data_IF_997272029613
#
_entry.id   IF_997272029613
#
_cell.length_a   1.000
_cell.length_b   1.000
_cell.length_c   1.000
_cell.angle_alpha   90.00
_cell.angle_beta   90.00
_cell.angle_gamma   90.00
#
_symmetry.space_group_name_H-M   'P 1'
#
loop_
_entity.id
_entity.type
_entity.pdbx_description
1 polymer ?
#
# COMPACT_ATOMS: atom_id res chain seq x y z
N UNK A 1 -4.45 30.77 -17.47
CA UNK A 1 -3.84 30.17 -16.42
C UNK A 1 -4.28 28.49 -16.51
N UNK A 2 -3.57 27.55 -16.99
CA UNK A 2 -3.82 26.51 -16.79
C UNK A 2 -4.11 25.87 -15.40
N UNK A 3 -4.87 24.96 -15.30
CA UNK A 3 -5.61 24.23 -14.38
C UNK A 3 -5.55 22.77 -14.20
N UNK A 4 -5.10 22.33 -13.16
CA UNK A 4 -4.49 20.73 -12.76
C UNK A 4 -5.70 20.29 -11.27
N UNK A 5 -6.43 19.35 -11.79
CA UNK A 5 -7.71 18.77 -11.38
C UNK A 5 -7.14 17.49 -10.37
N UNK A 6 -6.85 17.22 -9.29
CA UNK A 6 -6.00 16.15 -8.92
C UNK A 6 -7.26 15.30 -8.27
N UNK A 7 -7.68 14.43 -8.74
CA UNK A 7 -8.98 13.52 -7.86
C UNK A 7 -8.61 12.46 -7.08
N UNK A 8 -8.49 12.77 -5.58
CA UNK A 8 -7.93 11.76 -4.92
C UNK A 8 -7.03 12.71 -3.32
N UNK A 9 -6.97 12.78 -2.32
CA UNK A 9 -7.02 12.78 -1.34
C UNK A 9 -5.26 12.39 -0.67
N UNK A 10 -5.12 11.43 -1.17
CA UNK A 10 -4.41 10.29 -0.59
C UNK A 10 -2.75 10.71 -0.79
N UNK A 11 -1.57 10.40 -0.69
CA UNK A 11 -0.20 10.16 -0.81
C UNK A 11 0.09 10.81 -2.21
N UNK A 12 -0.14 10.09 -3.20
CA UNK A 12 -0.21 10.39 -4.87
C UNK A 12 -0.92 11.62 -4.95
N UNK A 13 -1.68 11.85 -4.45
CA UNK A 13 -3.06 13.55 -4.97
C UNK A 13 -1.82 14.59 -4.38
N UNK A 14 -1.72 14.34 -3.08
CA UNK A 14 -1.48 15.66 -2.46
C UNK A 14 0.42 15.42 -3.19
N UNK A 15 0.81 14.85 -3.18
CA UNK A 15 2.71 14.97 -3.48
C UNK A 15 2.21 15.47 -4.93
N UNK A 16 1.54 15.13 -5.46
CA UNK A 16 1.44 15.57 -6.79
C UNK A 16 1.55 17.04 -6.79
N UNK A 17 0.36 17.72 -6.02
CA UNK A 17 0.46 19.07 -6.14
C UNK A 17 1.25 20.03 -5.56
N UNK A 18 2.17 18.94 -4.42
CA UNK A 18 3.45 19.41 -4.07
C UNK A 18 4.58 19.85 -4.82
N UNK A 19 4.65 18.90 -5.83
CA UNK A 19 5.88 18.71 -7.08
C UNK A 19 5.48 19.66 -7.63
N UNK A 20 4.21 19.97 -8.14
CA UNK A 20 3.83 20.87 -9.38
C UNK A 20 4.51 22.44 -8.45
N UNK A 21 3.83 22.43 -7.41
CA UNK A 21 4.14 24.17 -6.69
C UNK A 21 6.01 24.10 -7.03
N UNK A 22 6.70 22.78 -6.08
CA UNK A 22 8.13 22.79 -6.19
C UNK A 22 8.79 22.87 -7.09
N UNK A 23 8.00 22.20 -8.64
CA UNK A 23 8.90 22.29 -9.70
C UNK A 23 8.54 23.91 -10.58
N UNK A 24 7.25 24.72 -10.22
CA UNK A 24 7.08 25.82 -10.26
C UNK A 24 5.79 26.04 -10.94
N UNK A 25 5.29 24.97 -11.36
CA UNK A 25 3.78 25.36 -11.76
C UNK A 25 2.74 26.56 -11.19
N UNK A 26 2.82 27.70 -11.88
CA UNK A 26 1.98 28.88 -11.17
C UNK A 26 0.27 28.63 -11.66
N UNK A 27 -0.60 27.45 -12.69
CA UNK A 27 -1.18 27.30 -12.70
C UNK A 27 -2.38 27.79 -11.45
N UNK A 28 -3.51 27.25 -11.71
CA UNK A 28 -4.67 26.56 -10.55
C UNK A 28 -4.24 24.87 -10.51
N UNK A 29 -4.52 24.90 -9.12
CA UNK A 29 -4.46 23.33 -8.34
C UNK A 29 -5.17 23.18 -7.77
N UNK A 30 -6.35 21.99 -7.98
CA UNK A 30 -7.87 22.07 -7.06
C UNK A 30 -7.00 20.11 -6.64
N UNK A 31 -7.25 19.94 -5.07
CA UNK A 31 -7.16 18.75 -4.67
C UNK A 31 -8.72 18.49 -4.36
N UNK A 32 -9.70 17.51 -4.75
CA UNK A 32 -10.65 17.04 -4.39
C UNK A 32 -10.96 15.89 -3.77
N UNK A 33 -11.43 15.27 -2.97
CA UNK A 33 -11.23 14.36 -1.71
C UNK A 33 -12.59 13.73 -1.27
N UNK A 34 -12.80 12.64 -0.98
CA UNK A 34 -14.50 12.06 -0.64
C UNK A 34 -14.03 12.35 0.75
N UNK A 35 -13.02 12.18 1.24
CA UNK A 35 -13.10 12.08 2.89
C UNK A 35 -12.77 13.12 3.55
N UNK A 36 -13.19 13.34 4.57
CA UNK A 36 -13.63 14.65 5.51
C UNK A 36 -12.00 14.99 6.03
N UNK A 37 -11.40 14.54 6.10
CA UNK A 37 -9.68 14.47 6.66
C UNK A 37 -8.60 15.50 5.18
N UNK A 38 -8.04 16.46 5.77
CA UNK A 38 -6.72 16.94 4.70
C UNK A 38 -5.85 15.51 4.46
N UNK A 39 -4.76 15.59 3.77
CA UNK A 39 -4.24 14.67 3.02
C UNK A 39 -3.38 14.35 4.62
N UNK A 40 -3.15 13.09 4.70
CA UNK A 40 -2.33 12.07 5.78
C UNK A 40 -1.32 11.06 5.66
N UNK A 41 -0.64 10.81 6.34
CA UNK A 41 0.20 9.39 6.23
C UNK A 41 -0.60 8.38 6.30
N UNK A 42 -1.10 7.51 5.64
CA UNK A 42 -1.67 6.03 6.12
C UNK A 42 -1.05 5.15 6.68
N UNK A 43 0.43 4.93 6.61
CA UNK A 43 1.04 3.75 7.32
C UNK A 43 0.88 3.46 8.96
N UNK A 44 0.44 4.90 9.39
CA UNK A 44 0.45 4.63 10.44
C UNK A 44 -1.31 3.81 11.38
N UNK A 45 -2.54 4.23 10.23
CA UNK A 45 -3.57 3.74 10.54
C UNK A 45 -3.55 1.88 10.88
N UNK A 46 -2.97 1.04 10.67
CA UNK A 46 -2.37 0.27 11.35
C UNK A 46 -1.38 -0.23 12.70
N UNK A 47 -1.31 0.49 12.70
CA UNK A 47 -0.01 0.93 13.96
C UNK A 47 -0.56 1.94 15.15
N UNK A 48 0.51 2.65 14.69
CA UNK A 48 0.54 3.43 16.34
C UNK A 48 -0.88 4.58 16.52
N UNK A 49 -1.61 4.89 15.59
CA UNK A 49 -2.79 5.19 15.25
C UNK A 49 -3.84 4.60 15.70
N UNK A 50 -3.58 3.59 15.59
CA UNK A 50 -4.77 2.53 16.03
C UNK A 50 -4.25 2.15 17.48
N UNK A 51 -3.24 2.10 17.94
CA UNK A 51 -2.83 1.79 19.53
C UNK A 51 -3.71 3.41 19.91
N UNK A 52 -3.86 4.51 19.70
CA UNK A 52 -4.07 5.82 20.21
C UNK A 52 -2.60 6.35 20.34
N UNK A 53 -1.48 5.95 19.97
CA UNK A 53 -0.20 6.41 20.49
C UNK A 53 -0.16 7.82 19.75
N UNK A 54 -1.10 7.91 18.84
CA UNK A 54 -0.35 9.17 18.18
C UNK A 54 -1.91 9.53 17.15
N UNK A 55 -2.08 11.23 18.45
CA UNK A 55 -2.97 12.21 17.74
C UNK A 55 -3.57 12.15 16.58
N UNK A 56 -4.55 12.42 16.11
CA UNK A 56 -5.21 12.80 14.59
C UNK A 56 -4.84 13.60 13.70
N UNK A 57 -4.52 14.66 14.52
CA UNK A 57 -3.65 15.87 14.08
C UNK A 57 -2.32 15.53 13.67
N UNK A 58 -1.75 14.97 13.96
CA UNK A 58 0.24 14.82 13.53
C UNK A 58 -0.34 13.34 12.29
N UNK A 59 -1.40 12.98 12.32
CA UNK A 59 -1.76 12.16 10.59
C UNK A 59 -1.43 13.06 9.07
N UNK A 60 -1.51 14.61 9.66
CA UNK A 60 -2.10 15.54 8.27
C UNK A 60 -0.29 15.74 8.03
N UNK A 61 -0.32 15.23 6.16
CA UNK A 61 1.10 15.90 6.08
C UNK A 61 1.31 17.36 6.19
N UNK A 62 0.34 18.65 5.99
CA UNK A 62 0.09 19.59 5.95
C UNK A 62 -0.68 20.33 7.02
N UNK A 63 -0.56 21.75 7.37
CA UNK A 63 -1.84 22.33 8.16
C UNK A 63 -2.95 22.72 6.82
N UNK A 64 -3.80 23.14 7.01
CA UNK A 64 -4.80 23.60 6.18
C UNK A 64 -4.03 25.17 5.27
N UNK A 65 -3.58 25.96 6.35
CA UNK A 65 -2.86 26.96 5.76
C UNK A 65 -2.14 26.89 5.05
N UNK A 66 -1.26 26.22 4.84
CA UNK A 66 0.18 25.29 3.85
C UNK A 66 -0.76 25.31 2.49
N UNK A 67 -1.88 24.78 2.27
CA UNK A 67 -2.23 24.52 1.07
C UNK A 67 -2.97 25.75 0.83
N UNK A 68 -3.43 26.86 1.62
CA UNK A 68 -3.77 28.32 1.25
C UNK A 68 -2.61 28.75 0.51
N UNK A 69 -1.36 28.86 1.68
CA UNK A 69 0.25 29.69 0.97
C UNK A 69 0.74 29.09 -0.42
N UNK A 70 0.10 27.93 -0.36
CA UNK A 70 0.78 27.02 -1.94
C UNK A 70 -0.08 27.36 -2.78
N UNK A 71 -1.02 28.33 -3.03
CA UNK A 71 -2.22 27.97 -3.63
C UNK A 71 -2.74 26.93 -4.15
N UNK A 72 -2.85 25.97 -3.56
CA UNK A 72 -3.45 24.76 -3.81
C UNK A 72 -5.17 24.38 -2.76
N UNK A 73 -6.37 24.40 -3.83
CA UNK A 73 -7.40 23.91 -3.40
C UNK A 73 -7.83 22.99 -3.06
N UNK A 74 -8.40 22.80 -2.02
CA UNK A 74 -8.79 21.72 -1.27
C UNK A 74 -10.17 21.26 -1.22
N UNK A 75 -10.35 20.74 -1.18
CA UNK A 75 -12.02 20.38 -1.42
C UNK A 75 -11.90 18.88 -1.09
N UNK A 76 -12.92 18.45 0.35
CA UNK A 76 -12.67 17.69 1.47
C UNK A 76 -14.04 17.17 1.03
N UNK A 77 -14.53 16.30 1.55
CA UNK A 77 -16.06 15.65 1.25
C UNK A 77 -16.32 15.57 0.06
N UNK A 78 -15.70 15.44 -0.89
CA UNK A 78 -16.14 15.80 -2.35
C UNK A 78 -16.09 14.68 -3.03
N UNK A 79 -17.31 14.05 -3.37
CA UNK A 79 -16.78 12.92 -4.70
C UNK A 79 -16.77 13.57 -6.42
N UNK A 80 -16.11 12.73 -7.18
CA UNK A 80 -16.62 13.10 -8.68
C UNK A 80 -17.21 12.20 -8.93
N UNK A 81 -18.38 12.54 -9.57
CA UNK A 81 -19.24 11.37 -10.18
C UNK A 81 -19.29 11.23 -11.88
N UNK A 82 -18.78 12.45 -12.59
CA UNK A 82 -18.74 12.22 -13.36
C UNK A 82 -17.75 13.66 -14.56
N UNK A 83 -17.72 12.66 -15.51
CA UNK A 83 -16.06 13.66 -16.31
C UNK A 83 -16.64 14.02 -17.86
N UNK A 84 -16.48 15.21 -17.94
CA UNK A 84 -16.75 15.43 -19.59
C UNK A 84 -16.08 15.25 -20.36
N UNK A 85 -15.07 14.82 -21.04
CA UNK A 85 -13.88 14.93 -22.04
C UNK A 85 -13.83 16.03 -22.62
N UNK A 86 -15.31 16.33 -23.53
CA UNK A 86 -15.18 17.46 -24.71
C UNK A 86 -15.19 18.97 -24.20
N UNK A 87 -15.87 18.99 -22.90
CA UNK A 87 -15.97 20.40 -22.51
C UNK A 87 -14.65 20.56 -21.36
N UNK A 88 -13.99 19.62 -20.91
CA UNK A 88 -13.22 19.63 -19.75
C UNK A 88 -13.50 19.95 -18.63
N UNK A 89 -14.53 19.04 -17.73
CA UNK A 89 -15.25 19.24 -16.62
C UNK A 89 -15.13 18.40 -16.09
N UNK A 90 -15.19 18.27 -14.89
CA UNK A 90 -15.50 16.82 -13.40
C UNK A 90 -16.80 17.77 -12.68
N UNK A 91 -17.75 16.76 -12.79
CA UNK A 91 -18.71 17.36 -11.80
C UNK A 91 -18.91 16.46 -10.02
N UNK A 92 -19.20 16.89 -9.43
CA UNK A 92 -19.01 16.66 -7.79
C UNK A 92 -20.66 16.88 -7.45
N UNK A 93 -21.83 16.02 -8.23
CA UNK A 93 -23.28 16.39 -7.81
C UNK A 93 -23.24 17.77 -8.66
N UNK A 94 -23.53 19.04 -8.41
CA UNK A 94 -24.07 19.90 -9.22
C UNK A 94 -22.83 21.21 -9.12
N UNK A 95 -21.51 20.42 -8.88
CA UNK A 95 -20.28 21.65 -8.44
C UNK A 95 -19.48 21.24 -10.17
N UNK A 96 -19.45 22.33 -10.48
CA UNK A 96 -18.60 22.03 -12.30
C UNK A 96 -17.04 21.90 -11.36
N UNK A 97 -16.26 21.33 -12.10
CA UNK A 97 -14.53 21.79 -12.22
C UNK A 97 -13.48 21.21 -12.97
N UNK A 98 -13.17 22.91 -13.76
CA UNK A 98 -12.62 22.42 -15.06
C UNK A 98 -11.27 21.99 -14.92
N UNK A 99 -10.91 21.71 -15.87
CA UNK A 99 -9.23 21.51 -16.02
C UNK A 99 -8.56 21.53 -17.22
N UNK A 100 -7.31 22.04 -17.44
CA UNK A 100 -6.87 21.55 -18.70
C UNK A 100 -6.26 19.97 -18.13
N UNK A 101 -5.53 19.54 -17.14
CA UNK A 101 -5.35 18.76 -16.72
C UNK A 101 -6.00 18.07 -15.73
N UNK A 102 -6.04 16.22 -15.42
CA UNK A 102 -6.69 16.20 -14.91
C UNK A 102 -5.66 14.61 -14.32
N UNK A 103 -5.47 14.53 -13.00
CA UNK A 103 -4.87 13.58 -12.32
C UNK A 103 -5.97 12.59 -11.13
N UNK A 104 -5.99 11.70 -11.57
CA UNK A 104 -6.49 10.35 -11.28
C UNK A 104 -5.34 9.99 -10.20
N UNK A 105 -5.97 9.92 -8.79
CA UNK A 105 -5.14 9.92 -7.36
C UNK A 105 -5.78 8.92 -6.79
N UNK A 106 -6.73 8.12 -7.17
CA UNK A 106 -8.18 7.45 -6.46
C UNK A 106 -7.71 6.44 -5.73
N UNK A 107 -6.54 5.66 -5.98
CA UNK A 107 -5.96 4.70 -4.97
C UNK A 107 -6.47 3.67 -5.20
N UNK A 108 -6.82 2.69 -4.23
CA UNK A 108 -7.43 1.35 -3.99
C UNK A 108 -8.54 1.03 -2.60
N UNK A 109 -9.05 0.31 -2.95
CA UNK A 109 -10.73 -0.08 -2.06
C UNK A 109 -10.14 -1.10 -0.97
N UNK A 110 -10.61 -1.79 -0.07
CA UNK A 110 -10.42 -3.06 0.69
C UNK A 110 -11.31 -4.31 0.10
N UNK A 111 -10.90 -5.26 -0.47
CA UNK A 111 -11.07 -6.27 -1.19
C UNK A 111 -12.67 -6.59 -0.09
N UNK A 112 -14.10 -6.69 -0.59
CA UNK A 112 -15.01 -6.80 0.34
C UNK A 112 -15.51 -8.25 0.26
N UNK A 113 -15.80 -8.77 1.57
CA UNK A 113 -16.12 -10.26 1.42
C UNK A 113 -17.22 -10.25 0.71
N UNK A 114 -17.67 -11.56 -0.21
CA UNK A 114 -18.41 -11.78 -1.00
C UNK A 114 -19.57 -12.95 -0.39
N UNK A 115 -20.10 -12.60 0.72
CA UNK A 115 -20.90 -13.26 1.51
C UNK A 115 -21.78 -12.54 2.44
N UNK A 116 -22.62 -13.17 3.24
CA UNK A 116 -23.98 -12.73 3.94
C UNK A 116 -23.36 -12.19 5.61
N UNK A 117 -23.93 -11.25 6.05
CA UNK A 117 -23.25 -10.10 7.01
C UNK A 117 -21.89 -9.56 6.69
N UNK A 118 -21.62 -9.57 5.49
CA UNK A 118 -20.35 -8.14 5.53
C UNK A 118 -20.49 -7.21 5.57
N UNK A 119 -21.77 -7.24 6.17
CA UNK A 119 -22.18 -5.55 6.54
C UNK A 119 -22.75 -5.13 8.19
N UNK A 120 -21.99 -6.49 8.28
CA UNK A 120 -22.23 -6.43 10.06
C UNK A 120 -21.35 -4.93 11.02
N UNK A 121 -22.04 -4.59 11.90
CA UNK A 121 -21.53 -3.54 13.03
C UNK A 121 -20.34 -3.60 13.24
N UNK A 122 -19.93 -5.08 13.38
CA UNK A 122 -18.12 -5.44 14.13
C UNK A 122 -17.57 -6.47 13.10
N UNK A 123 -18.04 -6.12 11.70
CA UNK A 123 -16.46 -6.69 10.80
C UNK A 123 -15.75 -5.23 10.43
N UNK A 124 -14.81 -5.33 10.23
CA UNK A 124 -14.42 -4.16 9.65
C UNK A 124 -13.56 -4.11 8.28
N UNK A 125 -13.48 -3.45 7.86
CA UNK A 125 -12.16 -3.55 6.76
C UNK A 125 -11.00 -1.84 6.93
N UNK A 126 -9.89 -1.90 6.62
CA UNK A 126 -8.94 -0.79 7.38
C UNK A 126 -8.36 -0.26 6.02
N UNK A 127 -8.93 1.10 5.71
CA UNK A 127 -7.93 2.26 4.69
C UNK A 127 -8.05 3.46 5.11
N UNK A 128 -9.12 3.77 5.63
CA UNK A 128 -9.37 5.55 5.83
C UNK A 128 -9.46 5.56 8.04
N UNK A 129 -9.21 6.88 8.08
CA UNK A 129 -9.25 7.33 9.36
C UNK A 129 -10.24 6.79 10.28
N UNK A 130 -11.77 6.75 9.53
CA UNK A 130 -13.13 6.88 9.85
C UNK A 130 -12.56 4.99 10.34
N UNK A 131 -12.45 4.46 9.28
CA UNK A 131 -12.47 2.78 9.70
C UNK A 131 -11.64 3.00 10.62
N UNK A 132 -10.44 3.50 11.42
CA UNK A 132 -9.92 3.31 12.73
C UNK A 132 -10.12 3.62 13.28
N UNK A 133 -11.20 5.11 13.70
CA UNK A 133 -11.96 5.06 14.68
C UNK A 133 -13.30 4.10 15.12
N UNK A 134 -13.86 3.71 14.16
CA UNK A 134 -14.91 2.85 14.34
C UNK A 134 -14.02 1.26 14.85
N UNK A 135 -13.15 0.95 14.62
CA UNK A 135 -12.57 -0.04 14.86
C UNK A 135 -12.10 0.37 16.75
N UNK A 136 -11.86 1.24 17.35
CA UNK A 136 -10.92 1.80 17.99
C UNK A 136 -12.12 1.82 19.14
N UNK A 137 -13.52 2.47 18.59
CA UNK A 137 -14.97 2.03 19.29
C UNK A 137 -15.21 0.69 19.80
N UNK A 138 -14.59 0.06 19.02
CA UNK A 138 -15.23 -1.35 19.16
C UNK A 138 -14.47 -2.03 20.18
N UNK A 139 -13.06 -1.96 19.90
CA UNK A 139 -12.08 -2.59 21.00
C UNK A 139 -12.28 -2.70 22.37
N UNK A 140 -13.31 -1.31 22.62
CA UNK A 140 -13.30 -1.01 24.00
C UNK A 140 -14.20 -2.22 24.80
N UNK A 141 -14.81 -3.14 23.82
CA UNK A 141 -15.96 -4.06 23.93
C UNK A 141 -15.64 -5.48 23.80
N UNK A 142 -14.57 -5.29 23.02
CA UNK A 142 -14.03 -6.19 22.30
C UNK A 142 -12.70 -7.46 23.37
N UNK A 143 -12.95 -8.94 23.24
CA UNK A 143 -11.62 -9.47 23.60
C UNK A 143 -11.17 -10.66 22.87
N UNK A 144 -11.71 -11.45 22.02
CA UNK A 144 -11.16 -12.31 20.73
C UNK A 144 -11.49 -10.98 18.99
N UNK A 145 -10.80 -11.20 18.61
CA UNK A 145 -11.02 -10.69 17.18
C UNK A 145 -10.50 -11.84 16.34
N UNK A 146 -11.00 -11.80 14.94
CA UNK A 146 -10.62 -12.68 14.15
C UNK A 146 -9.84 -11.86 13.33
N UNK A 147 -8.91 -11.95 13.00
CA UNK A 147 -8.73 -11.41 11.32
C UNK A 147 -8.62 -12.46 10.31
N UNK A 148 -9.08 -12.03 8.97
CA UNK A 148 -9.52 -12.82 7.86
C UNK A 148 -8.34 -12.42 6.92
N UNK A 149 -7.40 -13.28 6.83
CA UNK A 149 -6.26 -12.83 5.79
C UNK A 149 -4.86 -12.54 6.61
N UNK A 150 -3.50 -13.69 5.79
CA UNK A 150 -2.18 -13.60 6.90
C UNK A 150 -1.40 -12.85 6.05
N UNK A 151 -1.73 -11.44 5.21
CA UNK A 151 -1.02 -10.37 4.58
C UNK A 151 -0.20 -9.42 5.46
N UNK A 152 0.44 -8.25 4.79
CA UNK A 152 1.05 -7.81 5.81
C UNK A 152 0.31 -6.45 6.94
N UNK A 153 -0.87 -6.25 6.37
CA UNK A 153 -1.95 -5.56 6.95
C UNK A 153 -2.59 -6.17 8.10
N UNK A 154 -3.14 -7.32 7.93
CA UNK A 154 -3.70 -8.03 8.90
C UNK A 154 -2.26 -8.67 9.94
N UNK A 155 -0.77 -8.82 9.15
CA UNK A 155 -0.31 -8.53 10.86
C UNK A 155 0.47 -7.55 11.46
N UNK A 156 0.34 -6.47 11.01
CA UNK A 156 0.36 -5.24 11.98
C UNK A 156 -0.60 -4.75 12.57
N UNK A 157 -1.70 -5.32 12.26
CA UNK A 157 -2.92 -5.23 13.24
C UNK A 157 -3.23 -6.29 13.97
N UNK A 158 -2.42 -7.21 13.55
CA UNK A 158 -2.40 -8.43 14.65
C UNK A 158 -1.66 -8.31 15.72
N UNK A 159 -0.69 -7.42 15.38
CA UNK A 159 0.66 -6.70 16.20
C UNK A 159 -0.05 -5.42 17.38
N UNK A 160 -0.68 -4.59 16.96
CA UNK A 160 -1.50 -3.75 17.40
C UNK A 160 -2.42 -4.44 18.77
N UNK A 161 -2.99 -5.65 17.64
CA UNK A 161 -4.08 -6.31 18.39
C UNK A 161 -3.54 -6.80 19.83
N UNK A 162 -2.81 -7.11 19.92
CA UNK A 162 -2.18 -8.47 20.83
C UNK A 162 -1.50 -6.75 21.48
N UNK A 163 -0.89 -5.81 21.50
CA UNK A 163 -0.12 -4.75 22.60
C UNK A 163 -1.53 -4.35 23.00
N UNK A 164 -2.89 -3.96 22.70
CA UNK A 164 -4.17 -3.83 23.46
C UNK A 164 -4.77 -4.79 24.24
N UNK A 165 -3.80 -6.00 24.40
CA UNK A 165 -4.47 -6.53 25.38
C UNK A 165 -5.41 -7.92 24.96
N UNK A 166 -6.39 -7.73 23.31
CA UNK A 166 -7.21 -9.06 22.54
C UNK A 166 -5.97 -10.37 22.47
N UNK A 167 -7.04 -11.00 22.63
CA UNK A 167 -7.02 -12.71 21.96
C UNK A 167 -7.17 -12.36 20.81
N UNK A 168 -5.76 -12.83 19.73
CA UNK A 168 -6.16 -12.44 17.88
C UNK A 168 -5.67 -14.12 17.63
N UNK A 169 -7.03 -14.04 16.71
CA UNK A 169 -6.88 -15.04 15.67
C UNK A 169 -6.94 -14.94 13.90
N UNK A 170 -5.26 -15.30 13.07
CA UNK A 170 -5.53 -14.93 11.94
C UNK A 170 -5.81 -15.97 11.37
N UNK A 171 -6.83 -16.31 10.11
CA UNK A 171 -7.37 -17.02 9.41
C UNK A 171 -6.62 -16.88 7.72
N UNK A 172 -6.19 -17.46 7.41
CA UNK A 172 -5.61 -17.28 6.25
C UNK A 172 -5.58 -18.49 5.39
N UNK A 173 -6.19 -18.17 4.10
CA UNK A 173 -6.47 -19.33 3.21
C UNK A 173 -5.53 -19.94 2.47
N UNK A 174 -4.16 -19.36 2.23
CA UNK A 174 -3.10 -20.47 1.98
C UNK A 174 -2.40 -21.18 2.77
N UNK A 175 -1.16 -21.85 2.53
CA UNK A 175 -0.86 -22.68 3.05
C UNK A 175 0.66 -21.80 4.05
N UNK A 176 0.47 -20.79 3.91
CA UNK A 176 1.61 -19.89 5.09
C UNK A 176 1.21 -18.53 4.98
N UNK A 177 1.54 -17.50 5.64
CA UNK A 177 1.13 -16.54 5.78
C UNK A 177 2.35 -15.74 5.18
N UNK A 178 1.65 -14.49 4.11
CA UNK A 178 2.49 -13.55 3.47
C UNK A 178 2.76 -14.85 2.59
N UNK A 179 2.20 -15.74 1.47
CA UNK A 179 2.29 -16.54 0.89
C UNK A 179 3.04 -16.54 -0.58
N UNK A 180 2.51 -14.80 -1.20
CA UNK A 180 2.31 -14.40 -2.38
C UNK A 180 3.60 -13.12 -2.64
N UNK A 181 4.31 -12.62 -1.33
CA UNK A 181 4.74 -11.70 -1.42
C UNK A 181 6.30 -11.78 -0.86
N UNK A 182 6.75 -13.38 0.19
CA UNK A 182 7.72 -13.51 0.42
C UNK A 182 8.33 -14.87 0.26
N UNK A 183 9.84 -15.48 0.77
CA UNK A 183 10.24 -16.97 0.81
C UNK A 183 9.41 -17.87 1.69
N UNK A 184 9.47 -18.81 1.96
CA UNK A 184 8.98 -19.69 2.66
C UNK A 184 9.70 -19.51 4.22
N UNK A 185 11.35 -19.67 3.95
CA UNK A 185 11.90 -19.01 5.38
C UNK A 185 11.12 -17.42 6.38
N UNK A 186 11.56 -16.08 5.28
CA UNK A 186 10.73 -15.23 5.76
C UNK A 186 9.12 -15.50 6.36
N UNK A 187 8.30 -16.14 5.55
CA UNK A 187 6.70 -16.43 6.11
C UNK A 187 7.20 -17.42 7.51
N UNK A 188 7.78 -18.39 7.33
CA UNK A 188 8.04 -19.13 8.73
C UNK A 188 8.57 -18.06 9.73
N UNK A 189 9.49 -17.48 9.71
CA UNK A 189 10.08 -16.58 10.88
C UNK A 189 8.73 -15.55 11.58
N UNK A 190 8.08 -14.87 10.64
CA UNK A 190 6.84 -14.18 10.91
C UNK A 190 6.24 -14.62 11.34
N UNK A 191 6.00 -16.38 11.15
CA UNK A 191 4.32 -17.01 11.55
C UNK A 191 5.49 -17.21 13.22
N UNK A 192 6.36 -17.86 13.36
CA UNK A 192 7.13 -18.38 14.83
C UNK A 192 6.82 -17.11 15.48
N UNK A 193 7.16 -16.15 15.28
CA UNK A 193 7.40 -14.93 15.79
C UNK A 193 5.81 -14.08 16.64
N UNK A 194 5.03 -14.04 15.66
CA UNK A 194 3.84 -14.05 16.19
C UNK A 194 3.15 -14.70 16.69
N UNK A 195 3.30 -16.01 16.70
CA UNK A 195 2.65 -17.27 17.57
C UNK A 195 3.25 -16.95 18.89
N UNK A 196 4.33 -16.84 19.01
CA UNK A 196 5.46 -16.45 20.56
C UNK A 196 5.18 -15.16 20.71
N UNK A 197 4.34 -14.40 20.07
CA UNK A 197 3.63 -12.84 21.10
C UNK A 197 2.25 -13.76 21.60
N UNK A 198 1.66 -14.55 21.08
CA UNK A 198 0.43 -15.17 21.10
C UNK A 198 -0.88 -14.81 20.25
N UNK A 199 -0.25 -14.90 18.96
CA UNK A 199 -1.31 -14.78 17.52
C UNK A 199 -1.44 -16.13 17.40
N UNK A 200 -2.86 -16.76 17.42
CA UNK A 200 -3.29 -18.07 16.56
C UNK A 200 -3.07 -17.77 15.21
N UNK A 201 -2.27 -18.79 14.43
CA UNK A 201 -2.96 -18.79 13.09
C UNK A 201 -3.17 -20.17 12.67
N UNK A 202 -4.19 -19.80 11.74
CA UNK A 202 -4.57 -20.98 11.06
C UNK A 202 -4.47 -21.06 9.70
N UNK A 203 -3.60 -21.19 9.16
CA UNK A 203 -3.65 -21.59 7.51
C UNK A 203 -4.24 -22.56 6.96
N UNK A 204 -4.30 -22.51 5.23
CA UNK A 204 -5.40 -23.46 4.64
C UNK A 204 -6.97 -23.08 5.48
N UNK A 205 -7.16 -22.43 6.23
CA UNK A 205 -8.54 -22.03 6.68
C UNK A 205 -9.31 -21.03 6.12
N UNK A 206 -10.41 -21.74 4.88
CA UNK A 206 -11.39 -20.53 4.00
C UNK A 206 -12.55 -20.45 4.83
N UNK A 207 -12.89 -18.96 5.25
CA UNK A 207 -14.24 -19.13 5.10
C UNK A 207 -15.24 -19.21 4.42
N UNK A 208 -16.43 -19.96 5.38
CA UNK A 208 -17.37 -20.16 4.48
C UNK A 208 -18.57 -19.09 5.01
N UNK A 209 -18.64 -18.59 6.08
CA UNK A 209 -19.75 -18.05 6.54
C UNK A 209 -19.19 -17.29 7.56
N UNK A 210 -20.14 -16.00 7.96
CA UNK A 210 -20.05 -15.17 9.51
C UNK A 210 -21.31 -15.10 9.76
N UNK A 211 -21.41 -15.74 10.76
CA UNK A 211 -22.87 -16.31 11.76
C UNK A 211 -22.79 -14.61 12.71
N UNK A 212 -23.47 -14.39 12.40
CA UNK A 212 -24.49 -12.95 13.15
C UNK A 212 -25.50 -13.19 13.58
N UNK A 213 -26.00 -11.99 14.64
CA UNK A 213 -27.37 -11.97 15.64
C UNK A 213 -27.31 -10.34 16.10
N UNK A 214 -28.78 -10.07 15.41
CA UNK A 214 -28.73 -8.33 15.39
C UNK A 214 -27.91 -7.91 14.76
N UNK A 215 -27.04 -8.09 13.44
CA UNK A 215 -26.21 -7.64 12.87
C UNK A 215 -24.87 -7.49 13.31
N UNK A 216 -24.60 -8.38 14.69
CA UNK A 216 -23.58 -8.46 14.75
C UNK A 216 -22.81 -9.97 15.19
N UNK A 217 -21.64 -9.96 14.43
CA UNK A 217 -21.12 -11.39 13.87
C UNK A 217 -20.66 -12.23 15.67
N UNK A 218 -21.09 -13.37 15.65
CA UNK A 218 -20.86 -13.82 17.00
C UNK A 218 -19.47 -15.29 16.88
N UNK A 219 -19.72 -15.36 15.31
CA UNK A 219 -18.51 -16.42 14.76
C UNK A 219 -18.30 -16.37 13.65
N UNK A 220 -16.93 -17.07 13.32
CA UNK A 220 -17.02 -17.37 12.11
C UNK A 220 -16.36 -18.55 11.81
N UNK A 221 -17.47 -19.33 10.54
CA UNK A 221 -17.11 -20.83 10.10
C UNK A 221 -16.34 -20.90 8.96
N UNK A 222 -15.57 -21.61 8.89
CA UNK A 222 -14.69 -22.65 8.28
C UNK A 222 -14.75 -23.52 7.30
N UNK A 223 -14.74 -23.83 5.98
CA UNK A 223 -15.12 -24.60 5.10
C UNK A 223 -14.54 -25.95 5.66
N UNK A 224 -13.77 -25.95 6.40
CA UNK A 224 -13.31 -27.67 7.61
C UNK A 224 -14.99 -28.20 8.68
N UNK A 225 -15.66 -27.15 8.83
CA UNK A 225 -16.49 -27.42 9.84
C UNK A 225 -16.66 -26.98 10.70
N UNK A 226 -15.13 -25.88 11.14
CA UNK A 226 -15.12 -25.67 12.50
C UNK A 226 -15.32 -24.01 12.45
N UNK A 227 -16.10 -23.32 13.82
CA UNK A 227 -16.42 -22.29 14.53
C UNK A 227 -15.79 -21.81 14.93
N UNK A 228 -15.33 -20.13 14.78
CA UNK A 228 -14.25 -19.09 15.54
C UNK A 228 -15.31 -18.27 16.17
N UNK A 229 -15.22 -18.22 17.57
CA UNK A 229 -15.59 -17.13 18.18
C UNK A 229 -15.01 -15.93 17.93
N UNK A 230 -16.07 -14.49 18.23
CA UNK A 230 -15.24 -13.38 17.71
C UNK A 230 -15.90 -12.67 18.16
N UNK A 231 -15.93 -11.39 18.63
CA UNK A 231 -16.43 -10.30 19.30
C UNK A 231 -16.29 -9.10 18.15
N UNK A 232 -15.22 -9.56 17.17
CA UNK A 232 -15.04 -8.24 16.46
C UNK A 232 -14.21 -8.92 14.89
N UNK A 233 -14.48 -8.85 13.58
CA UNK A 233 -13.92 -9.03 12.36
C UNK A 233 -13.03 -8.03 11.88
N UNK A 234 -11.87 -8.43 11.48
CA UNK A 234 -11.04 -7.21 10.63
C UNK A 234 -10.96 -8.30 9.71
N UNK A 235 -10.97 -7.50 8.01
CA UNK A 235 -10.53 -8.42 6.59
C UNK A 235 -9.58 -7.83 6.31
N UNK A 236 -8.60 -8.24 5.89
CA UNK A 236 -7.29 -7.78 5.00
C UNK A 236 -7.25 -8.88 4.05
N UNK A 237 -7.80 -9.18 2.84
CA UNK A 237 -7.61 -9.67 1.97
C UNK A 237 -6.83 -9.36 0.62
N UNK A 238 -6.64 -8.47 0.55
CA UNK A 238 -6.06 -7.29 -0.57
C UNK A 238 -6.85 -6.22 -0.84
N UNK A 239 -6.84 -5.59 -2.28
CA UNK A 239 -7.58 -4.15 -2.25
C UNK A 239 -7.89 -4.06 -3.81
N UNK A 240 -8.70 -3.39 -4.37
CA UNK A 240 -9.12 -3.36 -5.75
C UNK A 240 -8.89 -1.68 -5.80
N UNK A 241 -8.15 -1.81 -6.88
CA UNK A 241 -7.99 -0.32 -7.84
C UNK A 241 -9.07 0.21 -8.17
N UNK A 242 -9.42 1.72 -7.98
CA UNK A 242 -10.57 2.46 -7.79
C UNK A 242 -10.05 3.37 -9.67
N UNK A 243 -10.88 2.30 -10.27
CA UNK A 243 -10.71 2.84 -11.62
C UNK A 243 -12.10 3.08 -12.20
N UNK A 244 -13.30 3.46 -11.80
CA UNK A 244 -14.28 3.08 -12.40
C UNK A 244 -15.20 4.62 -12.93
N UNK A 245 -14.43 5.58 -12.82
CA UNK A 245 -14.36 7.03 -12.96
C UNK A 245 -13.45 7.08 -14.33
N UNK A 246 -12.50 6.41 -14.33
CA UNK A 246 -11.70 6.24 -15.29
C UNK A 246 -12.21 5.41 -16.78
N UNK A 247 -12.89 4.29 -16.06
CA UNK A 247 -13.78 3.40 -17.32
C UNK A 247 -14.58 4.36 -17.69
N UNK A 248 -15.37 4.73 -16.58
CA UNK A 248 -16.32 5.79 -17.39
C UNK A 248 -16.22 6.18 -18.25
N UNK A 249 -15.23 6.73 -18.68
CA UNK A 249 -14.86 7.76 -19.82
C UNK A 249 -14.33 7.25 -20.87
N UNK A 250 -13.78 5.79 -20.84
CA UNK A 250 -13.13 4.98 -21.60
C UNK A 250 -11.87 4.82 -21.78
N UNK A 251 -10.97 5.27 -20.76
CA UNK A 251 -9.46 5.06 -20.24
C UNK A 251 -9.56 3.86 -20.29
N UNK A 252 -8.03 3.36 -20.53
CA UNK A 252 -7.32 1.80 -20.63
C UNK A 252 -7.33 1.34 -19.32
N UNK A 253 -8.08 0.12 -18.69
CA UNK A 253 -7.66 -0.28 -17.35
C UNK A 253 -8.13 -1.54 -16.92
N UNK A 254 -6.86 -2.07 -16.68
CA UNK A 254 -6.74 -3.39 -16.77
C UNK A 254 -5.93 -3.74 -15.18
N UNK A 255 -6.27 -4.27 -14.21
CA UNK A 255 -5.60 -3.81 -12.96
C UNK A 255 -4.82 -3.25 -12.51
N UNK A 256 -5.77 -1.84 -12.94
CA UNK A 256 -5.22 -0.21 -12.60
C UNK A 256 -5.54 0.54 -14.04
N UNK A 257 -5.83 1.81 -13.61
CA UNK A 257 -5.50 2.33 -15.12
C UNK A 257 -4.32 2.43 -15.83
N UNK A 258 -4.00 2.27 -16.74
CA UNK A 258 -2.60 2.10 -17.60
C UNK A 258 -1.77 3.33 -17.71
N UNK A 259 -0.74 3.55 -17.64
CA UNK A 259 -0.25 4.59 -18.03
C UNK A 259 1.47 3.89 -18.43
N UNK A 260 1.66 5.27 -19.25
CA UNK A 260 3.28 5.24 -19.89
C UNK A 260 3.89 5.60 -18.85
N UNK A 261 5.18 5.38 -19.23
CA UNK A 261 6.83 5.85 -18.61
C UNK A 261 6.34 7.19 -17.99
N UNK A 262 5.82 8.35 -18.15
CA UNK A 262 5.31 9.31 -17.69
C UNK A 262 4.11 9.44 -16.80
N UNK A 263 3.62 8.29 -17.22
CA UNK A 263 2.44 8.60 -15.74
C UNK A 263 1.08 8.93 -16.67
N UNK A 264 0.97 8.93 -18.27
CA UNK A 264 0.02 9.54 -19.12
C UNK A 264 -0.57 8.51 -19.35
N UNK A 265 -2.00 8.59 -19.17
CA UNK A 265 -3.29 7.45 -20.06
C UNK A 265 -3.42 7.77 -21.85
N UNK A 266 -4.48 7.03 -21.91
CA UNK A 266 -4.67 7.07 -23.19
C UNK A 266 -5.45 8.14 -24.03
N UNK A 267 -5.34 9.36 -22.76
CA UNK A 267 -5.62 10.74 -23.27
C UNK A 267 -4.36 11.50 -22.40
N UNK A 268 -3.86 12.12 -23.56
CA UNK A 268 -2.79 12.85 -23.15
C UNK A 268 -2.63 14.08 -22.09
N UNK A 269 -3.65 14.77 -21.81
CA UNK A 269 -3.77 15.76 -20.79
C UNK A 269 -4.17 14.94 -19.25
N UNK A 270 -4.84 13.60 -19.28
CA UNK A 270 -5.10 12.70 -17.81
C UNK A 270 -3.98 11.73 -17.85
N UNK A 271 -3.47 11.89 -16.52
CA UNK A 271 -2.49 11.11 -15.68
C UNK A 271 -2.98 10.57 -14.92
N UNK A 272 -2.41 9.71 -14.65
CA UNK A 272 -2.70 8.50 -12.90
C UNK A 272 -1.76 8.34 -12.23
N UNK A 273 -1.85 8.34 -10.95
CA UNK A 273 -0.91 8.33 -9.93
C UNK A 273 -1.26 7.29 -9.00
N UNK A 274 -0.01 6.55 -8.30
CA UNK A 274 -0.45 5.60 -6.86
C UNK A 274 -1.08 4.62 -7.31
N UNK A 275 -1.47 3.76 -6.23
CA UNK A 275 -2.40 2.61 -5.90
C UNK A 275 -3.46 2.28 -7.22
N UNK A 276 -4.21 3.07 -7.92
CA UNK A 276 -4.80 3.03 -8.54
C UNK A 276 -4.35 2.61 -9.94
N UNK A 277 -3.15 2.90 -10.47
CA UNK A 277 -1.91 2.83 -11.98
C UNK A 277 -2.09 1.26 -11.92
N UNK A 278 -1.80 0.76 -12.95
CA UNK A 278 -1.28 -0.16 -14.05
C UNK A 278 -0.08 0.61 -14.91
N UNK A 279 1.34 1.01 -14.05
CA UNK A 279 2.36 1.86 -14.71
C UNK A 279 3.30 1.10 -14.98
N UNK A 280 3.60 1.56 -16.82
CA UNK A 280 5.32 1.19 -17.20
C UNK A 280 6.11 1.75 -16.50
N UNK A 281 6.85 0.87 -16.06
CA UNK A 281 8.46 0.96 -15.09
C UNK A 281 9.44 0.93 -16.00
N UNK A 282 10.61 1.34 -16.52
CA UNK A 282 11.88 1.47 -17.43
C UNK A 282 12.46 0.58 -16.73
N UNK A 283 12.73 0.52 -16.06
CA UNK A 283 13.91 -0.31 -15.01
C UNK A 283 13.58 -1.80 -15.40
N UNK A 284 12.36 -2.55 -14.94
CA UNK A 284 11.86 -3.75 -15.53
C UNK A 284 11.45 -3.95 -16.45
N UNK A 285 11.36 -3.09 -17.79
CA UNK A 285 10.97 -2.45 -19.11
C UNK A 285 9.45 -3.81 -19.13
N UNK A 286 8.83 -3.55 -17.93
CA UNK A 286 7.40 -4.05 -17.64
C UNK A 286 5.90 -3.15 -16.88
N UNK A 287 4.88 -3.27 -17.60
CA UNK A 287 3.80 -2.89 -16.57
C UNK A 287 3.54 -3.43 -14.97
N UNK A 288 3.31 -2.52 -14.44
CA UNK A 288 2.79 -3.28 -13.11
C UNK A 288 2.14 -2.53 -11.72
N UNK A 289 1.03 -2.98 -11.16
CA UNK A 289 0.89 -2.40 -10.30
C UNK A 289 1.14 -2.60 -9.17
N UNK A 290 1.82 -1.14 -8.17
CA UNK A 290 2.44 -1.34 -6.90
C UNK A 290 1.29 -0.53 -5.48
N UNK A 291 1.01 -1.02 -4.89
CA UNK A 291 0.75 -0.39 -3.60
C UNK A 291 1.62 0.14 -2.46
N UNK A 292 2.33 1.32 -2.88
CA UNK A 292 3.03 1.67 -2.12
C UNK A 292 3.18 3.16 -1.99
N UNK A 293 3.57 3.66 -0.69
CA UNK A 293 4.07 5.20 -0.36
C UNK A 293 5.24 5.65 -1.63
N UNK A 294 6.46 4.47 -1.18
CA UNK A 294 7.42 4.94 -2.32
C UNK A 294 6.90 5.46 -4.26
N UNK A 295 6.36 4.53 -4.28
CA UNK A 295 5.65 4.11 -5.63
C UNK A 295 4.81 5.49 -6.07
N UNK A 296 3.80 5.89 -4.82
CA UNK A 296 3.21 6.79 -4.90
C UNK A 296 3.70 8.37 -4.97
N UNK A 297 4.59 8.69 -4.29
CA UNK A 297 5.34 9.92 -4.65
C UNK A 297 6.83 10.17 -5.42
N UNK A 298 6.56 8.59 -6.19
CA UNK A 298 7.95 8.51 -7.27
C UNK A 298 7.27 9.08 -8.57
N UNK A 299 5.79 8.18 -8.87
CA UNK A 299 4.85 8.28 -9.92
C UNK A 299 4.38 10.02 -9.58
N UNK A 300 4.34 10.93 -8.65
CA UNK A 300 3.84 11.99 -8.22
C UNK A 300 4.47 12.85 -8.82
N UNK A 301 6.05 12.77 -8.63
CA UNK A 301 7.01 13.53 -9.50
C UNK A 301 7.17 13.36 -11.02
N UNK A 302 7.28 12.44 -11.04
CA UNK A 302 6.81 11.52 -12.93
C UNK A 302 5.42 12.56 -13.44
N UNK A 303 4.48 13.02 -12.76
CA UNK A 303 3.28 13.42 -12.92
C UNK A 303 3.31 14.87 -13.17
N UNK A 304 3.96 15.36 -12.22
CA UNK A 304 4.40 17.10 -12.14
C UNK A 304 5.38 17.18 -13.39
N UNK A 305 6.62 16.50 -13.31
CA UNK A 305 7.16 16.62 -14.67
C UNK A 305 6.36 16.62 -15.87
N UNK A 306 5.98 15.88 -16.12
CA UNK A 306 4.63 15.04 -17.39
C UNK A 306 4.12 16.37 -17.66
N UNK A 307 3.21 17.20 -16.89
CA UNK A 307 2.48 18.12 -16.92
C UNK A 307 3.22 19.88 -16.83
N UNK A 308 4.59 19.78 -16.33
CA UNK A 308 4.95 21.25 -16.73
C UNK A 308 6.04 21.12 -17.97
N UNK A 309 5.79 19.74 -19.30
CA UNK A 309 6.79 19.87 -20.24
C UNK A 309 7.97 19.35 -19.76
N UNK A 310 8.60 18.22 -18.60
CA UNK A 310 9.76 17.71 -18.65
C UNK A 310 10.23 16.63 -19.15
N UNK A 311 10.93 16.17 -19.11
CA UNK A 311 11.23 14.38 -19.22
C UNK A 311 11.39 13.70 -18.63
N UNK A 312 10.60 13.43 -17.14
CA UNK A 312 10.95 12.46 -16.45
C UNK A 312 10.21 11.61 -16.30
N UNK A 313 10.90 10.27 -16.38
CA UNK A 313 10.29 8.86 -16.37
C UNK A 313 9.98 8.01 -15.31
N UNK A 314 9.16 7.39 -15.34
CA UNK A 314 9.07 6.23 -14.22
C UNK A 314 10.13 4.75 -13.85
N UNK A 315 11.28 5.19 -13.61
CA UNK A 315 12.56 3.89 -13.54
C UNK A 315 13.00 3.78 -11.95
N UNK A 316 11.70 4.12 -11.28
CA UNK A 316 12.24 3.95 -9.40
C UNK A 316 12.31 2.60 -9.25
N UNK A 317 13.32 2.24 -8.83
CA UNK A 317 13.13 0.87 -7.73
C UNK A 317 11.85 0.09 -6.71
N UNK A 318 11.11 -0.42 -7.27
CA UNK A 318 10.13 -0.71 -6.11
C UNK A 318 10.62 -1.11 -4.72
N UNK A 319 9.88 -0.45 -3.33
CA UNK A 319 10.35 -0.51 -2.56
C UNK A 319 8.82 -0.49 -1.36
N UNK A 320 9.03 -1.45 -0.63
CA UNK A 320 8.12 -1.52 0.22
C UNK A 320 8.41 -1.62 1.60
N UNK A 321 7.91 -1.72 2.83
CA UNK A 321 8.00 -2.11 4.49
C UNK A 321 6.95 -2.00 5.20
N UNK A 322 7.06 -2.97 5.92
CA UNK A 322 6.16 -3.44 7.00
C UNK A 322 6.79 -3.25 8.62
N UNK A 323 6.22 -2.96 9.45
CA UNK A 323 6.64 -2.68 10.90
C UNK A 323 5.67 -3.70 11.92
N UNK A 324 6.14 -4.23 12.40
CA UNK A 324 5.23 -5.41 13.43
C UNK A 324 6.08 -5.52 14.31
N UNK A 325 5.39 -5.16 15.73
CA UNK A 325 6.33 -4.87 16.67
C UNK A 325 7.60 -4.13 16.93
N UNK A 326 8.85 -5.02 16.90
CA UNK A 326 9.98 -4.20 17.09
C UNK A 326 10.66 -4.97 16.07
N UNK A 327 9.96 -5.41 14.61
CA UNK A 327 10.59 -5.97 13.60
C UNK A 327 10.49 -4.68 12.33
N UNK A 328 11.60 -4.80 11.77
CA UNK A 328 10.85 -4.14 10.72
C UNK A 328 11.57 -4.57 9.33
N UNK A 329 10.23 -4.81 9.04
CA UNK A 329 10.74 -5.36 7.25
C UNK A 329 10.93 -4.38 6.21
N UNK A 330 11.63 -4.49 5.49
CA UNK A 330 11.94 -3.30 4.60
C UNK A 330 12.47 -4.64 2.75
N UNK A 331 11.12 -4.28 1.67
CA UNK A 331 11.95 -5.17 0.33
C UNK A 331 11.90 -4.44 -0.79
N UNK A 332 12.95 -4.58 -1.46
CA UNK A 332 13.24 -3.88 -2.84
C UNK A 332 13.38 -5.02 -3.74
N UNK A 333 12.42 -4.91 -5.02
CA UNK A 333 12.81 -5.24 -6.27
C UNK A 333 11.34 -6.31 -6.29
N UNK A 334 11.30 -7.37 -7.43
CA UNK A 334 10.44 -7.99 -7.78
C UNK A 334 10.23 -9.28 -7.43
N UNK A 335 10.34 -10.11 -6.11
CA UNK A 335 10.50 -11.15 -5.97
C UNK A 335 9.72 -12.56 -6.72
N UNK A 336 8.60 -12.21 -7.50
CA UNK A 336 8.06 -12.84 -8.36
C UNK A 336 8.93 -13.39 -8.91
N UNK A 337 8.42 -14.91 -9.64
CA UNK A 337 9.17 -16.19 -9.79
C UNK A 337 10.45 -16.25 -10.09
N UNK A 338 10.96 -15.55 -8.30
CA UNK A 338 12.45 -16.21 -8.37
C UNK A 338 12.99 -18.29 -8.13
N UNK A 339 13.46 -18.32 -8.50
CA UNK A 339 14.56 -19.27 -8.59
C UNK A 339 14.90 -20.04 -7.28
N UNK A 340 16.10 -18.87 -6.59
CA UNK A 340 16.08 -19.49 -5.57
C UNK A 340 16.42 -18.48 -4.24
N UNK A 341 16.88 -18.79 -3.18
CA UNK A 341 16.69 -18.00 -2.01
C UNK A 341 17.75 -18.31 -0.97
N UNK A 342 18.26 -17.21 -0.89
CA UNK A 342 19.69 -17.44 -0.02
C UNK A 342 19.50 -16.04 1.33
N UNK A 343 19.96 -16.87 2.41
CA UNK A 343 19.66 -15.98 3.64
C UNK A 343 21.01 -15.37 4.03
N UNK A 344 21.14 -14.10 4.24
CA UNK A 344 22.38 -13.69 4.87
C UNK A 344 21.98 -13.26 6.17
N UNK A 345 23.05 -13.21 6.85
CA UNK A 345 22.70 -13.14 8.52
C UNK A 345 22.04 -14.24 9.43
N UNK A 346 21.20 -13.89 10.45
CA UNK A 346 20.60 -14.71 11.61
C UNK A 346 19.23 -14.97 11.83
N UNK A 347 18.48 -15.58 11.19
CA UNK A 347 16.59 -15.65 11.55
C UNK A 347 16.36 -15.68 12.90
N UNK A 348 17.36 -16.22 14.01
CA UNK A 348 16.73 -16.46 15.33
C UNK A 348 17.01 -15.36 16.12
N UNK A 349 17.73 -14.45 15.52
CA UNK A 349 18.29 -13.42 16.08
C UNK A 349 17.14 -11.88 15.61
N UNK A 350 16.86 -12.42 14.50
CA UNK A 350 15.82 -11.22 13.78
C UNK A 350 16.46 -10.23 13.50
N UNK A 351 17.82 -10.53 12.42
CA UNK A 351 18.72 -9.50 11.44
C UNK A 351 19.38 -10.41 10.63
N UNK A 352 18.52 -10.16 9.74
CA UNK A 352 18.93 -11.32 8.40
C UNK A 352 18.03 -10.68 7.20
N UNK A 353 18.85 -10.92 5.82
CA UNK A 353 18.21 -10.88 4.39
C UNK A 353 17.86 -11.58 3.60
N UNK A 354 17.10 -12.30 3.36
CA UNK A 354 16.56 -13.04 2.13
C UNK A 354 16.49 -12.15 0.62
N UNK A 355 17.72 -12.89 0.22
CA UNK A 355 18.08 -12.45 -1.24
C UNK A 355 17.44 -13.65 -2.22
N UNK A 356 16.50 -13.21 -3.05
CA UNK A 356 15.93 -13.84 -3.93
C UNK A 356 16.84 -13.66 -5.89
N UNK A 357 17.26 -14.63 -6.51
CA UNK A 357 17.62 -15.04 -7.17
C UNK A 357 16.70 -15.44 -8.41
N UNK A 358 17.01 -15.54 -9.44
CA UNK A 358 16.47 -15.89 -11.05
C UNK A 358 17.98 -15.86 -11.93
N UNK A 359 17.96 -17.22 -12.60
CA UNK A 359 18.87 -17.04 -13.59
C UNK A 359 20.27 -16.82 -13.01
N UNK A 360 20.59 -17.54 -11.41
CA UNK A 360 21.68 -17.02 -10.86
C UNK A 360 21.97 -15.56 -10.84
N UNK A 361 21.24 -14.90 -10.79
CA UNK A 361 20.72 -13.21 -10.80
C UNK A 361 20.20 -12.91 -9.33
N UNK A 362 20.30 -11.65 -8.44
CA UNK A 362 19.44 -10.96 -7.15
C UNK A 362 18.53 -10.24 -8.49
N UNK A 363 17.01 -10.20 -7.85
CA UNK A 363 16.20 -9.78 -8.31
C UNK A 363 15.64 -9.15 -7.47
N UNK A 364 15.35 -9.60 -5.67
CA UNK A 364 15.05 -8.80 -4.93
C UNK A 364 15.93 -8.95 -3.82
N UNK A 365 15.05 -8.30 -2.65
CA UNK A 365 15.52 -8.70 -1.48
C UNK A 365 14.35 -8.35 -0.38
N UNK A 366 14.45 -9.28 0.76
CA UNK A 366 13.71 -8.77 1.87
C UNK A 366 14.72 -8.60 3.26
N UNK A 367 14.59 -8.03 4.18
CA UNK A 367 15.55 -7.42 4.75
C UNK A 367 14.62 -7.09 6.40
N UNK A 368 14.89 -7.93 7.40
CA UNK A 368 14.57 -8.10 8.99
C UNK A 368 15.87 -7.12 9.64
N UNK A 369 15.13 -6.10 9.94
CA UNK A 369 16.10 -5.12 10.74
C UNK A 369 17.55 -5.06 10.76
N UNK A 370 17.89 -4.95 9.28
CA UNK A 370 19.07 -5.06 8.79
C UNK A 370 18.96 -3.83 7.93
N UNK A 371 18.68 -2.17 7.87
CA UNK A 371 18.55 -1.58 7.57
C UNK A 371 19.76 -0.48 6.23
N UNK A 372 20.49 -0.64 7.32
CA UNK A 372 21.74 -0.36 6.35
C UNK A 372 22.03 -0.80 5.22
N UNK A 373 22.28 -2.23 5.22
CA UNK A 373 22.53 -3.27 4.24
C UNK A 373 21.36 -3.47 3.00
N UNK A 374 20.54 -3.48 3.75
CA UNK A 374 19.11 -3.41 2.53
C UNK A 374 19.18 -2.14 1.63
N UNK A 375 19.83 -0.85 2.36
CA UNK A 375 19.91 0.32 1.47
C UNK A 375 21.02 -0.02 0.51
N UNK A 376 22.03 -0.97 0.57
CA UNK A 376 22.77 -1.08 -0.33
C UNK A 376 22.27 -2.27 -1.48
N UNK A 377 21.57 -3.16 -1.06
CA UNK A 377 21.03 -3.74 -2.16
C UNK A 377 20.34 -3.04 -2.99
N UNK A 378 19.36 -1.80 -2.26
CA UNK A 378 18.14 -1.40 -2.81
C UNK A 378 19.22 -0.60 -4.05
N UNK A 379 20.05 0.00 -3.57
CA UNK A 379 20.92 0.95 -4.60
C UNK A 379 21.25 0.56 -5.51
N UNK A 380 21.61 -1.05 -5.43
CA UNK A 380 22.64 -2.09 -6.72
C UNK A 380 21.61 -2.28 -7.61
N UNK A 381 20.05 -3.04 -6.88
CA UNK A 381 19.42 -3.08 -7.56
C UNK A 381 18.84 -1.88 -8.80
N UNK A 382 18.51 -1.20 -8.28
CA UNK A 382 18.12 0.09 -8.66
C UNK A 382 19.12 0.93 -9.45
N UNK A 383 20.84 0.78 -9.62
CA UNK A 383 21.55 0.99 -10.60
C UNK A 383 21.72 -0.02 -12.22
N UNK A 384 20.76 -1.02 -11.56
CA UNK A 384 20.58 -2.20 -12.67
C UNK A 384 22.07 -2.93 -12.54
N UNK A 385 22.72 -3.22 -11.60
CA UNK A 385 23.81 -3.99 -11.02
C UNK A 385 23.19 -5.38 -10.98
N UNK A 386 23.57 -5.91 -12.13
CA UNK A 386 23.65 -8.18 -11.86
C UNK A 386 24.31 -8.70 -11.15
N UNK A 387 23.89 -8.21 -9.76
CA UNK A 387 24.84 -8.80 -8.79
C UNK A 387 24.60 -10.52 -8.88
N UNK A 388 25.72 -11.52 -9.16
CA UNK A 388 25.64 -13.34 -9.23
C UNK A 388 25.35 -13.57 -7.77
N UNK A 389 23.84 -14.32 -7.65
CA UNK A 389 23.70 -15.27 -6.30
C UNK A 389 25.29 -15.93 -6.01
N UNK A 390 25.86 -16.43 -6.77
CA UNK A 390 27.15 -17.47 -6.47
C UNK A 390 28.04 -16.20 -5.48
N UNK A 391 28.32 -15.13 -5.42
CA UNK A 391 28.60 -14.01 -5.37
C UNK A 391 28.25 -13.94 -3.50
N UNK A 392 26.77 -13.91 -3.54
CA UNK A 392 26.35 -13.62 -2.44
C UNK A 392 25.97 -14.75 -1.44
N UNK A 393 26.18 -16.11 -2.13
CA UNK A 393 26.35 -17.10 -1.39
C UNK A 393 27.74 -17.33 -0.86
N UNK A 394 28.64 -16.90 -1.19
CA UNK A 394 29.85 -17.12 -0.64
C UNK A 394 30.07 -16.79 1.21
N UNK A 395 30.51 -17.42 1.46
CA UNK A 395 30.67 -16.83 3.39
C UNK A 395 31.44 -15.54 3.60
N UNK A 396 32.31 -15.43 2.74
CA UNK A 396 33.17 -14.04 2.90
C UNK A 396 32.03 -12.64 2.68
N UNK A 397 30.68 -12.97 1.75
CA UNK A 397 30.47 -11.65 0.84
C UNK A 397 29.94 -10.62 2.43
N UNK A 398 29.94 -9.60 2.57
CA UNK A 398 29.39 -8.85 2.61
C UNK A 398 28.69 -7.81 2.11
N UNK A 399 27.90 -7.31 2.62
CA UNK A 399 26.88 -6.38 1.59
C UNK A 399 27.75 -4.46 1.17
N UNK A 400 28.79 -4.37 2.14
CA UNK A 400 29.29 -3.10 1.58
C UNK A 400 30.18 -3.29 0.65
N UNK A 401 30.77 -4.48 -0.14
CA UNK A 401 31.88 -4.71 -1.19
C UNK A 401 31.46 -4.79 -2.41
N UNK A 402 29.87 -4.33 -2.57
CA UNK A 402 28.81 -4.50 -3.72
C UNK A 402 29.14 -3.02 -4.43
N UNK A 403 29.74 -2.15 -4.30
CA UNK A 403 29.94 -0.91 -4.54
C UNK A 403 31.86 -0.93 -4.25
N UNK A 404 32.25 -1.48 -3.38
CA UNK A 404 34.26 -1.46 -3.86
C UNK A 404 34.77 -1.60 -4.73
N UNK A 405 33.96 -3.05 -5.65
CA UNK A 405 34.96 -3.17 -7.03
C UNK A 405 34.92 -2.50 -8.04
N UNK A 406 33.96 -1.52 -8.21
CA UNK A 406 33.75 -0.29 -9.06
C UNK A 406 34.67 0.25 -9.44
N UNK A 407 35.80 0.13 -10.04
CA UNK A 407 37.01 0.70 -10.40
C UNK A 407 36.85 0.61 -11.33
#
# INVERSE_FOLDING_TARGET
MSKVLIIGGGHAGANTAFALRKDGFDGDITIISDEDYPPYHRPPLSKDFLKQNVALEKLSFKSSDFYKEQNISLNLNTRINFIDLESNHANAKDTPFDFDYLVFATGASPRLLPMENADAKNLFYLRQITDVLSIQKSIASAKNIVLIGGGYIGLEVASAMIELGLNVIILEAEKRILQRVTSPDVSKFYNDFHTKKGVEIICNARVSSLNAENKLINSVSLESGESISADMVLVGIGAIPNTQLADSIGLECENGIKTDQYCRTSTPNILAVGDCTSSFNTLFNKEFRLESVPNALAQSKVASSSIIGNELFNNEMPWFWSDQYDLKLQMAGLSSGYDECHIIGEIDSAEFIACYGKDGYLIAVDSVNQSKQFMLFKKALGNGFQLKMSLIKDKNFQPESIFSGSN
#
